data_IF_734557916082
#
_entry.id   IF_734557916082
#
_cell.length_a   1.000
_cell.length_b   1.000
_cell.length_c   1.000
_cell.angle_alpha   90.00
_cell.angle_beta   90.00
_cell.angle_gamma   90.00
#
_symmetry.space_group_name_H-M   'P 1'
#
loop_
_entity.id
_entity.type
_entity.pdbx_description
1 polymer ?
#
# COMPACT_ATOMS: atom_id res chain seq x y z
N UNK A 1 14.45 -27.02 8.14
CA UNK A 1 13.00 -27.13 7.57
C UNK A 1 13.00 -25.28 7.26
N UNK A 2 13.52 -24.72 6.37
CA UNK A 2 12.73 -23.94 5.63
C UNK A 2 13.98 -23.56 4.61
N UNK A 3 13.27 -23.27 3.44
CA UNK A 3 14.48 -23.26 1.69
C UNK A 3 15.37 -22.12 1.85
N UNK A 4 16.00 -21.72 1.55
CA UNK A 4 16.95 -20.26 0.87
C UNK A 4 16.44 -19.93 0.10
N UNK A 5 16.15 -18.47 -0.01
CA UNK A 5 16.81 -17.57 -1.34
C UNK A 5 17.35 -16.24 -1.36
N UNK A 6 18.67 -16.65 -1.21
CA UNK A 6 19.54 -15.59 -1.90
C UNK A 6 19.16 -14.97 -2.99
N UNK A 7 19.32 -14.18 -3.22
CA UNK A 7 19.38 -13.56 -4.76
C UNK A 7 19.98 -12.54 -5.06
N UNK A 8 21.19 -12.25 -5.06
CA UNK A 8 22.07 -11.66 -5.79
C UNK A 8 21.25 -12.08 -7.34
N UNK A 9 21.09 -10.02 -8.18
CA UNK A 9 21.03 -10.54 -9.50
C UNK A 9 20.38 -8.54 -9.99
N UNK A 10 20.90 -7.94 -10.50
CA UNK A 10 21.74 -7.79 -11.65
C UNK A 10 21.47 -6.32 -12.24
N UNK A 11 22.53 -5.58 -12.42
CA UNK A 11 22.69 -5.13 -13.64
C UNK A 11 21.65 -5.14 -14.92
N UNK A 12 20.66 -4.92 -15.50
CA UNK A 12 20.00 -5.15 -16.95
C UNK A 12 19.84 -4.18 -17.04
N UNK A 13 19.85 -3.23 -18.20
CA UNK A 13 19.73 -2.05 -18.86
C UNK A 13 18.72 -2.19 -19.86
N UNK A 14 17.22 -1.61 -19.83
CA UNK A 14 16.74 -1.34 -21.30
C UNK A 14 14.77 -1.69 -20.56
N UNK A 15 14.38 -0.23 -20.85
CA UNK A 15 12.98 0.24 -21.52
C UNK A 15 11.57 -0.78 -21.53
N UNK A 16 10.61 -0.70 -20.37
CA UNK A 16 9.39 -0.46 -20.43
C UNK A 16 9.18 0.11 -19.24
N UNK A 17 8.45 1.13 -18.77
CA UNK A 17 7.87 1.78 -17.34
C UNK A 17 7.16 0.96 -16.54
N UNK A 18 7.78 -0.34 -15.87
CA UNK A 18 6.90 -0.24 -14.83
C UNK A 18 7.19 0.78 -13.97
N UNK A 19 5.37 1.17 -13.53
CA UNK A 19 5.49 1.96 -12.61
C UNK A 19 5.44 1.07 -11.25
N UNK A 20 6.99 1.39 -10.55
CA UNK A 20 7.08 0.74 -9.38
C UNK A 20 6.68 1.34 -8.05
N UNK A 21 6.34 0.77 -7.80
CA UNK A 21 5.75 1.29 -6.01
C UNK A 21 6.89 1.63 -5.48
N UNK A 22 6.85 2.94 -4.51
CA UNK A 22 7.56 2.73 -3.83
C UNK A 22 8.28 1.86 -2.69
N UNK A 23 9.34 2.17 -2.30
CA UNK A 23 9.88 1.36 -0.70
C UNK A 23 8.79 1.82 0.19
N UNK A 24 8.57 1.60 1.33
CA UNK A 24 8.06 2.56 2.43
C UNK A 24 8.99 2.76 3.09
N UNK A 25 9.28 4.04 3.48
CA UNK A 25 10.26 4.64 4.31
C UNK A 25 10.43 3.96 5.64
N UNK A 26 11.44 4.16 6.19
CA UNK A 26 11.95 3.51 7.51
C UNK A 26 11.25 4.30 8.77
N UNK A 27 10.68 4.87 8.84
CA UNK A 27 9.59 5.98 9.40
C UNK A 27 8.42 5.78 9.11
N UNK A 28 8.12 5.15 8.49
CA UNK A 28 6.83 4.77 7.98
C UNK A 28 5.66 3.74 8.79
N UNK A 29 4.77 3.73 8.83
CA UNK A 29 3.94 3.00 9.68
C UNK A 29 4.10 1.99 9.00
N UNK A 30 4.05 0.62 9.83
CA UNK A 30 3.69 -0.60 8.96
C UNK A 30 3.36 -1.10 8.45
N UNK A 31 2.92 -1.46 7.05
CA UNK A 31 1.69 -2.01 6.40
C UNK A 31 0.50 -3.10 7.46
N UNK A 32 0.80 -3.59 8.03
CA UNK A 32 -0.17 -4.14 9.23
C UNK A 32 -1.03 -3.27 10.39
N UNK A 33 -0.11 -2.92 10.90
CA UNK A 33 -0.62 -1.41 11.13
C UNK A 33 -1.57 -0.10 10.89
N UNK A 34 -1.32 -0.34 9.42
CA UNK A 34 -2.09 0.68 8.67
C UNK A 34 -3.38 -0.35 8.42
N UNK A 35 -3.31 -1.30 8.47
CA UNK A 35 -4.46 -2.43 8.03
C UNK A 35 -5.16 -2.57 9.40
N UNK A 36 -4.64 -2.44 10.50
CA UNK A 36 -5.54 -2.44 11.71
C UNK A 36 -6.15 -0.62 11.77
N UNK A 37 -5.61 0.25 11.19
CA UNK A 37 -5.88 1.48 11.48
C UNK A 37 -7.70 1.38 10.38
N UNK A 38 -6.97 0.99 8.82
CA UNK A 38 -8.47 0.57 8.25
C UNK A 38 -9.33 -0.37 8.76
N UNK A 39 -8.75 -1.01 9.54
CA UNK A 39 -9.68 -1.86 10.09
C UNK A 39 -10.95 -0.93 11.00
N UNK A 40 -10.41 -0.25 11.61
CA UNK A 40 -10.83 0.82 12.87
C UNK A 40 -11.78 1.55 12.26
N UNK A 41 -11.31 2.62 10.86
CA UNK A 41 -11.98 3.42 10.04
C UNK A 41 -13.39 2.35 9.42
N UNK A 42 -13.24 1.56 10.04
CA UNK A 42 -14.80 0.59 8.92
C UNK A 42 -14.66 -0.36 7.96
N UNK A 43 -13.06 -0.12 7.12
CA UNK A 43 -12.88 -0.33 6.12
C UNK A 43 -13.03 -1.96 6.40
N UNK A 44 -13.32 -3.11 5.02
CA UNK A 44 -13.08 -4.34 4.92
C UNK A 44 -12.34 -4.94 3.56
N UNK A 45 -12.03 -6.13 3.86
CA UNK A 45 -11.29 -6.43 2.26
C UNK A 45 -10.54 -5.49 1.39
N UNK A 46 -8.95 -5.31 2.13
CA UNK A 46 -8.38 -4.78 1.54
C UNK A 46 -7.67 -5.53 0.52
N UNK A 47 -7.90 -4.94 -0.49
CA UNK A 47 -7.40 -5.65 -2.15
C UNK A 47 -5.64 -4.74 -2.09
N UNK A 48 -5.31 -3.51 -2.11
CA UNK A 48 -4.14 -2.89 -1.85
C UNK A 48 -4.06 -2.37 -0.80
N UNK A 49 -2.57 -2.40 -1.36
CA UNK A 49 -2.04 -0.97 0.20
C UNK A 49 -0.63 -1.34 -0.43
N UNK A 50 -0.20 0.42 -0.89
CA UNK A 50 1.46 0.33 -1.48
C UNK A 50 1.63 1.87 -1.01
N UNK A 51 2.96 1.84 -0.68
CA UNK A 51 3.62 3.20 -1.03
C UNK A 51 3.72 3.71 -1.92
N UNK A 52 3.41 5.07 -2.15
CA UNK A 52 3.21 5.76 -3.32
C UNK A 52 3.45 7.21 -3.25
N UNK A 53 4.00 8.15 -3.69
CA UNK A 53 4.08 9.59 -3.79
C UNK A 53 4.26 10.47 -1.99
N UNK A 54 5.00 9.43 -1.29
CA UNK A 54 4.82 9.33 -0.03
C UNK A 54 4.19 9.18 1.31
N UNK A 55 3.11 8.52 0.52
CA UNK A 55 1.79 8.26 1.53
C UNK A 55 1.60 6.70 1.06
N UNK A 56 0.98 5.90 2.18
CA UNK A 56 0.28 5.04 2.03
C UNK A 56 -0.70 5.68 0.94
N UNK A 57 -1.67 3.89 -0.14
CA UNK A 57 -2.33 4.18 -1.07
C UNK A 57 -2.69 3.04 -1.19
N UNK A 58 -3.87 2.87 -1.31
CA UNK A 58 -4.66 1.61 -1.35
C UNK A 58 -6.43 1.80 -1.63
N UNK A 59 -7.32 0.38 -1.57
CA UNK A 59 -8.35 0.43 -1.94
C UNK A 59 -9.21 -0.61 -1.29
N UNK A 60 -10.14 -0.59 -0.72
CA UNK A 60 -10.62 -1.73 0.34
C UNK A 60 -12.52 -1.23 0.35
N UNK A 61 -12.90 -2.26 0.97
CA UNK A 61 -14.63 -2.05 1.25
C UNK A 61 -14.87 -1.35 2.27
N UNK A 62 -15.40 -0.09 2.09
CA UNK A 62 -16.19 0.71 3.71
C UNK A 62 -17.70 0.84 2.93
N UNK A 63 -18.84 0.08 4.08
CA UNK A 63 -19.83 0.10 4.09
C UNK A 63 -20.54 0.12 2.52
N UNK A 64 -19.95 -0.91 2.17
CA UNK A 64 -20.50 -1.69 1.04
C UNK A 64 -20.24 -0.94 -0.55
N UNK A 65 -19.02 0.14 -0.37
CA UNK A 65 -18.68 0.41 -1.64
C UNK A 65 -17.08 0.28 -1.62
N UNK A 66 -16.35 -0.19 -2.71
CA UNK A 66 -15.31 0.24 -2.67
C UNK A 66 -14.59 1.50 -2.96
N UNK A 67 -13.26 2.30 -1.87
CA UNK A 67 -12.98 3.02 -2.12
C UNK A 67 -12.01 3.10 -2.13
N UNK A 68 -11.17 3.79 -3.42
CA UNK A 68 -9.57 4.18 -2.80
C UNK A 68 -8.96 5.57 -1.75
N UNK A 69 -7.98 5.22 -0.95
CA UNK A 69 -7.78 5.57 0.16
C UNK A 69 -6.61 6.23 -0.14
N UNK A 70 -6.42 7.24 0.88
CA UNK A 70 -4.91 7.53 0.49
C UNK A 70 -4.87 8.18 2.27
N UNK A 71 -3.56 7.60 3.11
CA UNK A 71 -3.21 7.54 4.11
C UNK A 71 -2.06 8.27 4.83
N UNK A 72 -1.50 9.14 5.64
CA UNK A 72 0.01 9.40 6.14
C UNK A 72 0.76 8.29 6.43
N UNK A 73 1.87 7.96 5.81
CA UNK A 73 2.63 7.43 6.07
C UNK A 73 3.37 7.01 7.13
N UNK A 74 3.69 8.32 8.03
CA UNK A 74 4.00 7.92 9.58
C UNK A 74 2.93 7.25 10.10
N UNK A 75 1.63 8.40 10.81
CA UNK A 75 0.27 7.85 11.41
C UNK A 75 -0.60 7.19 10.89
N UNK A 76 -0.92 6.83 9.50
CA UNK A 76 -1.69 6.07 9.10
C UNK A 76 -3.22 6.57 9.13
N UNK A 77 -3.20 7.99 9.62
CA UNK A 77 -4.68 8.67 9.05
C UNK A 77 -4.72 9.00 7.58
N UNK A 78 -6.09 8.26 7.71
CA UNK A 78 -6.61 8.46 6.01
C UNK A 78 -6.92 9.87 5.93
N UNK A 79 -5.86 10.86 4.57
CA UNK A 79 -6.01 11.89 4.19
C UNK A 79 -7.25 12.23 3.36
N UNK A 80 -7.78 10.64 2.49
CA UNK A 80 -8.28 11.07 1.84
C UNK A 80 -9.47 9.88 0.99
N UNK A 81 -10.57 9.70 0.50
CA UNK A 81 -11.38 8.68 0.29
C UNK A 81 -12.25 9.01 -0.87
N UNK A 82 -11.93 8.07 -2.05
CA UNK A 82 -13.21 8.33 -2.84
C UNK A 82 -13.32 7.45 -3.83
N UNK A 83 -14.57 6.99 -4.29
CA UNK A 83 -15.33 6.17 -4.74
C UNK A 83 -14.20 5.67 -5.95
N UNK A 84 -13.80 4.23 -5.93
CA UNK A 84 -13.29 3.51 -6.89
C UNK A 84 -13.90 3.39 -8.11
N UNK A 85 -13.35 4.51 -9.40
CA UNK A 85 -14.08 4.68 -10.74
C UNK A 85 -13.28 4.17 -11.73
N UNK A 86 -12.90 2.54 -12.28
CA UNK A 86 -12.70 1.73 -13.82
C UNK A 86 -13.10 2.80 -14.81
#
# INVERSE_FOLDING_TARGET
MRILLASVVAMFVGTAGAAWADVPGADWMPAEQVKQKLAAAGYSDIYELEADDGRWEGEGLKAGQRLEFHADARTGAILSEKPDRD
#
